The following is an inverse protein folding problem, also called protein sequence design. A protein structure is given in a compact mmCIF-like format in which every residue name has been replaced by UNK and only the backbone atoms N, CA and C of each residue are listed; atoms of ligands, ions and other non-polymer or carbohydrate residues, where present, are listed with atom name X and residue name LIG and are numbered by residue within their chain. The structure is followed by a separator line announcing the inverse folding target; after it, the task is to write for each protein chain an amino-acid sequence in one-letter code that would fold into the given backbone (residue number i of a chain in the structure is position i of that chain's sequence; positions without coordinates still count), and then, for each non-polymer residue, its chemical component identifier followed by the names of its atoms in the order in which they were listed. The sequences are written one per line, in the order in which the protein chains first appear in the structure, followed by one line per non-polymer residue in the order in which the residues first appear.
data_IF_122971256614
#
_entry.id   IF_122971256614
#
_cell.length_a   1.000
_cell.length_b   1.000
_cell.length_c   1.000
_cell.angle_alpha   90.00
_cell.angle_beta   90.00
_cell.angle_gamma   90.00
#
_symmetry.space_group_name_H-M   'P 1'
#
loop_
_entity.id
_entity.type
_entity.pdbx_description
1 polymer ?
#
# COMPACT_ATOMS: atom_id res chain seq x y z
N UNK A 1 -25.30 63.77 -47.26
CA UNK A 1 -25.40 62.87 -46.87
C UNK A 1 -25.41 62.73 -45.49
N UNK A 2 -26.29 63.52 -44.58
CA UNK A 2 -28.04 63.00 -44.47
C UNK A 2 -27.72 61.52 -43.60
N UNK A 3 -28.48 61.15 -42.50
CA UNK A 3 -28.78 61.70 -41.16
C UNK A 3 -28.85 60.98 -40.05
N UNK A 4 -28.55 61.17 -38.70
CA UNK A 4 -29.29 61.59 -37.92
C UNK A 4 -30.14 60.46 -37.44
N UNK A 5 -30.60 60.44 -36.61
CA UNK A 5 -30.41 60.86 -35.15
C UNK A 5 -31.31 59.48 -33.77
N UNK A 6 -30.62 59.39 -32.51
CA UNK A 6 -30.60 60.08 -31.55
C UNK A 6 -31.13 59.13 -30.25
N UNK A 7 -30.29 58.97 -28.98
CA UNK A 7 -30.72 60.36 -27.91
C UNK A 7 -29.56 60.13 -26.53
N UNK A 8 -28.88 60.58 -26.12
CA UNK A 8 -29.05 61.93 -25.49
C UNK A 8 -29.07 62.16 -24.04
N UNK A 9 -28.11 62.88 -23.40
CA UNK A 9 -27.96 63.09 -21.72
C UNK A 9 -27.02 62.43 -20.76
N UNK A 10 -26.09 63.34 -20.03
CA UNK A 10 -25.84 64.62 -19.88
C UNK A 10 -24.70 64.74 -18.43
N UNK A 11 -23.85 65.68 -18.77
CA UNK A 11 -23.13 66.20 -17.79
C UNK A 11 -21.88 65.37 -17.17
N UNK A 12 -20.36 65.80 -16.83
CA UNK A 12 -19.74 66.95 -16.21
C UNK A 12 -19.54 66.51 -14.60
N UNK A 13 -18.33 66.00 -14.51
CA UNK A 13 -17.61 66.43 -12.94
C UNK A 13 -18.24 66.02 -11.73
N UNK A 14 -16.96 64.97 -10.90
CA UNK A 14 -17.05 65.48 -9.35
C UNK A 14 -15.68 64.39 -9.14
N UNK A 15 -14.52 65.26 -8.67
CA UNK A 15 -13.82 64.20 -7.76
C UNK A 15 -14.67 63.78 -6.65
N UNK A 16 -14.84 62.28 -6.91
CA UNK A 16 -15.03 61.84 -5.47
C UNK A 16 -13.70 61.17 -4.68
N UNK A 17 -13.33 61.99 -3.45
CA UNK A 17 -12.74 61.01 -2.18
C UNK A 17 -13.69 59.70 -2.09
N UNK A 18 -13.62 58.39 -2.28
CA UNK A 18 -14.16 57.45 -1.85
C UNK A 18 -13.72 57.51 -0.14
N UNK A 19 -14.02 57.89 1.11
CA UNK A 19 -14.17 57.73 2.15
C UNK A 19 -14.37 56.44 2.30
N UNK A 20 -12.96 55.59 2.94
CA UNK A 20 -13.42 54.20 3.00
C UNK A 20 -14.74 53.73 4.07
N UNK A 21 -15.51 52.97 3.52
CA UNK A 21 -16.34 52.08 4.35
C UNK A 21 -15.75 51.40 5.59
N UNK A 22 -15.74 51.86 6.78
CA UNK A 22 -15.38 50.77 7.71
C UNK A 22 -15.91 49.73 7.23
N UNK A 23 -14.79 48.10 7.55
CA UNK A 23 -15.03 46.98 6.76
C UNK A 23 -15.97 46.83 8.63
N UNK A 24 -17.44 46.72 8.42
CA UNK A 24 -18.08 46.39 8.99
C UNK A 24 -17.52 44.88 9.80
N UNK A 25 -17.00 44.60 10.59
CA UNK A 25 -17.44 43.26 11.76
C UNK A 25 -18.56 42.88 11.16
N UNK A 26 -18.64 41.40 10.91
CA UNK A 26 -19.89 40.92 11.04
C UNK A 26 -20.22 40.20 12.50
N UNK A 27 -21.07 40.56 12.75
CA UNK A 27 -21.75 40.58 14.66
C UNK A 27 -20.96 39.52 15.25
N UNK A 28 -20.32 38.74 15.28
CA UNK A 28 -19.45 37.40 15.85
C UNK A 28 -17.95 38.33 15.95
N UNK A 29 -17.69 39.40 15.48
CA UNK A 29 -16.51 39.71 15.50
C UNK A 29 -15.00 38.76 14.75
N UNK A 30 -15.99 38.19 13.73
CA UNK A 30 -15.29 37.48 12.44
C UNK A 30 -14.32 38.62 11.47
N UNK A 31 -13.61 38.21 11.14
CA UNK A 31 -12.84 39.10 10.02
C UNK A 31 -13.01 38.45 8.68
N UNK A 32 -13.58 39.08 7.60
CA UNK A 32 -13.47 38.51 6.30
C UNK A 32 -11.54 38.92 5.84
N UNK A 33 -11.47 37.74 5.28
CA UNK A 33 -10.10 37.33 3.94
C UNK A 33 -10.72 37.05 3.15
N UNK A 34 -10.36 37.50 1.78
CA UNK A 34 -10.30 37.18 0.85
C UNK A 34 -9.75 37.88 -0.22
N UNK A 35 -9.21 37.21 -1.53
CA UNK A 35 -8.56 37.36 -2.69
C UNK A 35 -7.82 36.51 -3.82
N UNK A 36 -6.97 36.77 -4.48
CA UNK A 36 -6.52 35.47 -5.12
C UNK A 36 -5.00 35.26 -5.02
N UNK A 37 -4.79 33.67 -5.63
CA UNK A 37 -3.16 33.34 -5.25
C UNK A 37 -2.61 33.02 -6.67
N UNK A 38 -0.99 33.68 -7.26
CA UNK A 38 -1.21 33.85 -8.20
C UNK A 38 0.22 33.60 -8.64
N UNK A 39 0.92 32.84 -9.42
CA UNK A 39 2.58 32.55 -9.89
C UNK A 39 2.57 33.29 -10.81
N UNK A 40 3.60 34.07 -11.09
CA UNK A 40 4.03 34.51 -12.45
C UNK A 40 2.85 35.10 -13.42
N UNK A 41 1.95 35.94 -12.42
CA UNK A 41 0.87 36.42 -12.84
C UNK A 41 -0.14 35.62 -13.57
N UNK A 42 -0.22 34.21 -13.38
CA UNK A 42 -1.62 33.41 -13.60
C UNK A 42 -2.20 32.57 -12.28
N UNK A 43 -3.38 32.91 -11.52
CA UNK A 43 -4.12 31.97 -10.85
C UNK A 43 -3.78 30.80 -10.41
N UNK A 44 -3.36 30.24 -9.58
CA UNK A 44 -3.05 29.23 -9.23
C UNK A 44 -3.86 28.50 -7.74
N UNK A 45 -4.20 27.26 -8.37
CA UNK A 45 -4.91 25.86 -6.81
C UNK A 45 -4.25 26.39 -5.67
N UNK A 46 -4.28 26.68 -4.61
CA UNK A 46 -3.67 26.42 -3.31
C UNK A 46 -4.55 26.36 -1.96
N UNK A 47 -4.17 26.23 -1.10
CA UNK A 47 -4.91 26.03 0.51
C UNK A 47 -4.41 27.44 1.09
N UNK A 48 -5.27 28.09 1.12
CA UNK A 48 -5.16 29.50 2.23
C UNK A 48 -5.66 29.02 3.34
N UNK A 49 -4.64 29.47 4.51
CA UNK A 49 -5.04 29.38 6.12
C UNK A 49 -4.67 31.11 6.25
N UNK A 50 -5.99 31.34 7.68
CA UNK A 50 -5.84 32.58 8.44
C UNK A 50 -6.51 32.42 9.68
N UNK A 51 -5.38 32.60 10.88
CA UNK A 51 -5.60 32.40 12.06
C UNK A 51 -6.77 30.89 12.84
N UNK A 52 -5.63 30.27 12.00
CA UNK A 52 -6.42 28.86 12.40
C UNK A 52 -7.97 28.16 11.40
N UNK A 53 -8.02 29.12 10.72
CA UNK A 53 -9.51 28.61 9.22
C UNK A 53 -8.41 28.21 8.02
N UNK A 54 -9.24 27.76 7.19
CA UNK A 54 -9.03 27.28 6.01
C UNK A 54 -9.89 27.54 4.39
N UNK A 55 -9.41 27.43 3.93
CA UNK A 55 -10.38 26.98 2.48
C UNK A 55 -9.22 26.61 1.62
N UNK A 56 -9.83 26.28 0.46
CA UNK A 56 -9.12 26.09 -1.26
C UNK A 56 -9.39 27.12 -1.47
N UNK A 57 -8.25 27.16 -2.12
CA UNK A 57 -9.11 28.42 -3.20
C UNK A 57 -9.58 27.92 -4.58
N UNK A 58 -10.36 28.82 -5.61
CA UNK A 58 -11.45 28.22 -6.71
C UNK A 58 -10.95 27.26 -7.29
N UNK A 59 -11.27 26.52 -8.29
CA UNK A 59 -10.16 25.48 -9.12
C UNK A 59 -10.33 26.23 -10.43
N UNK A 60 -9.18 27.05 -10.92
CA UNK A 60 -8.77 27.46 -12.49
C UNK A 60 -8.87 29.14 -11.74
N UNK A 61 -9.27 30.02 -10.54
CA UNK A 61 -9.12 31.56 -10.75
C UNK A 61 -8.57 31.78 -9.56
N UNK A 62 -7.90 30.85 -8.74
CA UNK A 62 -6.86 31.26 -7.92
C UNK A 62 -7.85 32.39 -6.88
N UNK A 63 -9.11 32.12 -6.69
CA UNK A 63 -9.96 32.77 -5.80
C UNK A 63 -10.51 32.11 -4.28
N UNK A 64 -9.82 32.92 -2.75
CA UNK A 64 -10.55 32.18 -2.05
C UNK A 64 -11.44 33.51 -1.03
N UNK A 65 -12.31 32.83 -0.07
CA UNK A 65 -13.10 34.10 0.58
C UNK A 65 -13.74 33.50 1.46
N UNK A 66 -13.31 33.54 2.96
CA UNK A 66 -13.65 32.73 3.88
C UNK A 66 -13.36 33.91 5.14
N UNK A 67 -14.07 33.72 6.16
CA UNK A 67 -13.80 34.36 7.58
C UNK A 67 -12.98 33.78 8.91
N UNK A 68 -12.17 34.84 9.53
CA UNK A 68 -11.08 34.08 10.65
C UNK A 68 -11.96 35.03 11.70
N UNK A 69 -11.06 33.86 12.85
CA UNK A 69 -11.15 35.12 14.39
C UNK A 69 -9.98 35.97 14.04
N UNK A 70 -9.71 37.57 14.07
CA UNK A 70 -8.96 38.28 14.57
C UNK A 70 -7.49 37.99 15.27
N UNK A 71 -6.18 38.30 15.33
CA UNK A 71 -5.59 37.83 16.31
C UNK A 71 -5.52 38.85 17.74
N UNK A 72 -4.42 38.45 18.35
CA UNK A 72 -4.51 39.27 20.13
C UNK A 72 -4.23 40.46 19.77
N UNK A 73 -4.37 41.30 18.82
CA UNK A 73 -4.20 42.88 18.44
C UNK A 73 -4.68 43.00 16.65
N UNK A 74 -5.78 42.54 16.78
CA UNK A 74 -6.18 42.52 15.53
C UNK A 74 -6.20 42.08 14.14
N UNK A 75 -4.69 41.78 14.11
CA UNK A 75 -4.10 40.91 12.72
C UNK A 75 -4.35 39.74 12.58
N UNK A 76 -4.30 39.43 11.21
CA UNK A 76 -4.62 38.51 10.27
C UNK A 76 -3.14 38.00 9.78
N UNK A 77 -3.01 36.80 10.09
CA UNK A 77 -2.07 36.45 9.88
C UNK A 77 -2.28 34.89 8.81
N UNK A 78 -1.51 35.43 7.18
CA UNK A 78 -2.27 34.44 6.20
C UNK A 78 -0.99 34.03 5.34
N UNK A 79 -1.51 32.62 5.36
CA UNK A 79 -0.48 31.94 5.17
C UNK A 79 -0.84 30.77 4.06
N UNK A 80 -0.09 30.66 2.58
CA UNK A 80 -0.87 30.45 1.35
C UNK A 80 0.14 28.92 0.89
N UNK A 81 0.23 27.74 0.57
CA UNK A 81 0.58 26.76 -0.08
C UNK A 81 -0.36 26.51 -1.32
N UNK A 82 0.93 26.52 -2.55
CA UNK A 82 0.75 25.73 -3.50
C UNK A 82 1.33 24.62 -3.74
N UNK A 83 0.99 23.32 -4.48
CA UNK A 83 2.44 22.35 -4.98
C UNK A 83 3.04 22.84 -5.83
N UNK A 84 4.38 22.76 -5.27
CA UNK A 84 6.03 22.92 -6.43
C UNK A 84 6.47 24.59 -6.11
N UNK A 85 5.63 25.06 -5.34
CA UNK A 85 6.18 26.97 -4.89
C UNK A 85 6.34 26.79 -3.75
N UNK A 86 6.64 27.81 -3.68
CA UNK A 86 7.48 28.32 -1.87
C UNK A 86 5.91 28.65 -0.85
N UNK A 87 5.63 28.43 -0.23
CA UNK A 87 5.11 28.87 1.34
C UNK A 87 5.13 30.32 1.26
N UNK A 88 3.82 30.72 1.43
CA UNK A 88 3.43 32.55 1.29
C UNK A 88 3.02 32.75 2.62
N UNK A 89 3.84 33.77 3.36
CA UNK A 89 3.27 33.99 4.73
C UNK A 89 3.16 35.76 4.73
N UNK A 90 2.05 36.70 5.27
CA UNK A 90 1.99 37.95 5.32
C UNK A 90 0.85 38.00 6.33
N UNK A 91 1.66 39.07 7.26
CA UNK A 91 0.67 39.74 8.52
C UNK A 91 -0.12 40.88 8.10
N UNK A 92 -1.32 41.16 7.64
CA UNK A 92 -1.96 42.45 7.50
C UNK A 92 -3.16 42.50 8.70
N UNK A 93 -3.47 44.00 8.08
CA UNK A 93 -4.30 44.58 8.72
C UNK A 93 -6.18 43.70 8.23
N UNK A 94 -7.17 43.61 9.20
CA UNK A 94 -8.27 43.47 8.73
C UNK A 94 -8.91 44.10 7.58
N UNK A 95 -8.76 45.87 6.97
CA UNK A 95 -8.56 46.03 5.84
C UNK A 95 -7.99 45.32 4.49
N UNK A 96 -6.76 45.13 4.99
CA UNK A 96 -6.04 44.58 3.79
C UNK A 96 -6.04 43.04 3.43
N UNK A 97 -6.92 42.13 4.56
CA UNK A 97 -7.25 41.27 4.56
C UNK A 97 -8.30 40.92 3.58
N UNK A 98 -9.11 41.58 3.15
CA UNK A 98 -10.59 41.68 2.83
C UNK A 98 -10.15 41.38 1.12
N UNK A 99 -9.46 42.01 0.44
CA UNK A 99 -8.20 41.47 -0.71
C UNK A 99 -7.44 41.31 -1.09
N UNK A 100 -7.07 40.52 -0.95
CA UNK A 100 -5.40 40.18 -0.77
C UNK A 100 -4.96 39.94 -1.98
N UNK A 101 -4.18 39.84 -2.45
CA UNK A 101 -2.80 39.33 -3.77
C UNK A 101 -1.93 38.55 -3.11
N UNK A 102 -2.05 37.41 -3.03
CA UNK A 102 -1.04 36.37 -2.86
C UNK A 102 0.06 35.94 -4.13
N UNK A 103 1.23 36.80 -3.86
CA UNK A 103 1.91 36.59 -5.47
C UNK A 103 2.63 35.03 -4.83
N UNK A 104 2.93 33.80 -5.52
CA UNK A 104 3.69 32.94 -5.28
C UNK A 104 4.86 33.20 -6.09
N UNK A 105 6.21 32.56 -5.47
CA UNK A 105 7.32 32.21 -5.42
C UNK A 105 7.42 30.80 -6.06
N UNK A 106 8.74 30.51 -6.67
CA UNK A 106 9.04 29.28 -7.46
C UNK A 106 9.84 29.10 -5.71
N UNK A 107 9.77 27.92 -5.13
CA UNK A 107 10.88 27.25 -4.28
C UNK A 107 12.14 27.13 -4.68
N UNK A 108 13.03 28.02 -4.06
CA UNK A 108 14.38 27.49 -4.21
C UNK A 108 15.26 26.27 -4.22
N UNK A 109 15.76 25.60 -5.29
CA UNK A 109 16.14 24.64 -5.61
C UNK A 109 17.57 23.94 -4.33
N UNK A 110 17.55 24.54 -3.61
CA UNK A 110 19.14 24.40 -2.32
C UNK A 110 18.82 25.81 -1.94
N UNK A 111 19.30 25.75 0.14
CA UNK A 111 19.25 24.20 1.00
C UNK A 111 17.92 24.36 1.15
N UNK A 112 17.29 22.87 1.49
CA UNK A 112 15.85 22.54 1.74
C UNK A 112 16.05 22.44 3.26
N UNK A 113 14.83 22.61 4.05
CA UNK A 113 14.42 22.44 5.09
C UNK A 113 14.75 21.17 5.75
N UNK A 114 15.61 21.09 6.84
CA UNK A 114 16.18 20.60 7.41
C UNK A 114 14.96 19.86 8.73
N UNK A 115 14.69 18.50 9.15
CA UNK A 115 13.35 18.79 10.23
C UNK A 115 14.26 17.55 10.91
N UNK A 116 14.58 17.64 12.02
CA UNK A 116 14.83 16.66 12.84
C UNK A 116 13.81 16.60 14.02
N UNK A 117 13.29 15.24 14.02
CA UNK A 117 12.08 15.00 14.70
C UNK A 117 11.72 13.73 15.24
N UNK A 118 11.02 13.52 16.18
CA UNK A 118 10.85 11.92 16.79
C UNK A 118 9.70 11.87 16.98
N UNK A 119 9.19 10.90 16.77
CA UNK A 119 7.76 10.41 16.92
C UNK A 119 7.59 9.47 17.85
N UNK A 120 6.57 9.61 18.70
CA UNK A 120 6.55 8.52 19.64
C UNK A 120 4.53 8.53 20.12
N UNK A 121 4.40 7.18 20.22
CA UNK A 121 2.67 7.00 20.62
C UNK A 121 2.51 7.29 22.00
N UNK A 122 1.54 8.19 22.17
CA UNK A 122 0.46 8.36 23.31
C UNK A 122 0.04 7.01 23.65
N UNK A 123 -0.99 7.30 22.31
CA UNK A 123 -1.69 5.43 22.40
C UNK A 123 -2.45 5.00 21.10
N UNK A 124 -2.95 4.23 20.66
CA UNK A 124 -3.22 3.72 19.79
C UNK A 124 -3.95 4.66 18.25
N UNK A 125 -4.55 5.37 19.16
CA UNK A 125 -4.88 6.76 18.36
C UNK A 125 -4.30 8.33 18.48
N UNK A 126 -3.06 8.09 18.74
CA UNK A 126 -2.72 9.35 19.33
C UNK A 126 -0.78 9.36 19.53
N UNK A 127 -0.71 10.22 18.79
CA UNK A 127 1.19 10.36 18.80
C UNK A 127 1.84 11.46 19.33
N UNK A 128 2.86 11.84 19.85
CA UNK A 128 3.71 13.51 19.71
C UNK A 128 4.97 12.95 18.40
N UNK A 129 4.66 14.66 17.98
CA UNK A 129 6.02 14.53 17.12
C UNK A 129 6.57 15.65 18.43
N UNK A 130 8.07 15.78 18.52
CA UNK A 130 9.07 16.58 18.94
C UNK A 130 9.97 17.09 17.74
N UNK A 131 10.37 17.87 17.89
CA UNK A 131 11.59 18.29 17.26
C UNK A 131 12.60 19.44 16.81
N UNK A 132 13.39 19.73 15.78
CA UNK A 132 13.66 21.02 15.65
C UNK A 132 13.85 20.89 13.83
N UNK A 133 13.43 22.78 13.68
CA UNK A 133 13.47 23.12 12.21
C UNK A 133 14.43 24.02 12.08
N UNK A 134 15.50 23.42 10.88
CA UNK A 134 17.06 24.03 10.57
C UNK A 134 16.59 24.62 9.29
N UNK A 135 18.10 25.12 8.90
CA UNK A 135 18.26 25.89 7.08
C UNK A 135 19.68 25.80 7.89
N UNK A 136 20.61 24.88 6.96
CA UNK A 136 22.04 25.22 7.29
C UNK A 136 22.69 25.11 8.41
N UNK A 137 21.61 23.82 9.52
CA UNK A 137 22.15 23.82 10.84
C UNK A 137 21.35 25.13 11.70
N UNK A 138 21.18 26.06 11.41
CA UNK A 138 20.39 27.30 11.81
C UNK A 138 18.73 27.26 12.17
N UNK A 139 18.64 27.46 13.24
CA UNK A 139 16.94 27.19 13.99
C UNK A 139 16.23 28.33 12.65
N UNK A 140 15.20 27.93 12.20
CA UNK A 140 14.43 28.55 11.64
C UNK A 140 13.22 28.70 11.87
N UNK A 141 12.45 29.80 11.78
CA UNK A 141 10.69 30.01 11.80
C UNK A 141 10.01 29.14 10.71
N UNK A 142 9.17 28.45 10.94
CA UNK A 142 8.50 27.26 10.19
C UNK A 142 6.85 26.67 10.61
N UNK A 143 6.02 26.67 9.92
CA UNK A 143 5.27 26.17 10.16
C UNK A 143 5.17 24.38 10.17
N UNK A 144 4.78 23.91 11.42
CA UNK A 144 4.95 22.32 10.78
C UNK A 144 3.36 21.66 10.70
N UNK A 145 2.97 20.85 10.29
CA UNK A 145 1.76 20.33 10.68
C UNK A 145 1.91 18.82 10.00
N UNK A 146 1.38 18.17 11.16
CA UNK A 146 0.89 16.17 11.23
C UNK A 146 -1.03 16.00 11.33
N UNK A 147 -1.40 15.54 10.67
CA UNK A 147 -2.67 14.82 9.98
C UNK A 147 -3.49 16.01 10.85
N UNK A 148 -3.55 17.30 10.35
CA UNK A 148 -4.22 18.01 10.77
C UNK A 148 -4.15 19.04 12.13
N UNK A 149 -2.72 19.08 12.47
CA UNK A 149 -2.70 19.66 13.93
C UNK A 149 -1.27 20.12 13.57
N UNK A 150 -1.12 21.30 13.97
CA UNK A 150 -0.10 22.47 13.75
C UNK A 150 0.59 23.44 14.43
N UNK A 151 1.66 23.44 14.20
CA UNK A 151 2.50 24.86 15.47
C UNK A 151 3.65 25.41 14.47
N UNK A 152 3.57 26.82 14.92
CA UNK A 152 5.11 27.33 14.36
C UNK A 152 6.14 26.93 15.40
N UNK A 153 7.32 26.93 14.78
CA UNK A 153 8.17 26.92 15.65
C UNK A 153 9.04 27.99 16.52
N UNK A 154 7.97 29.00 16.09
CA UNK A 154 8.62 30.21 16.87
C UNK A 154 7.20 31.33 17.65
N UNK A 155 6.37 30.82 17.92
CA UNK A 155 4.78 30.98 18.64
C UNK A 155 5.33 31.51 19.69
N UNK A 156 6.34 30.06 20.54
CA UNK A 156 6.33 30.20 21.96
C UNK A 156 7.62 31.31 22.51
N UNK A 157 7.83 31.92 23.26
CA UNK A 157 8.56 32.80 23.49
C UNK A 157 9.91 32.28 24.25
N UNK A 158 9.00 31.22 25.45
CA UNK A 158 9.73 30.44 26.21
C UNK A 158 10.77 28.99 25.83
N UNK A 159 10.54 28.72 24.48
CA UNK A 159 11.14 27.73 23.41
C UNK A 159 12.25 28.03 22.89
N UNK A 160 13.05 27.45 22.64
CA UNK A 160 14.59 27.79 21.21
C UNK A 160 13.61 27.81 20.21
N UNK A 161 13.77 28.86 19.42
CA UNK A 161 13.36 29.23 18.01
C UNK A 161 13.82 27.78 16.85
N UNK A 162 12.99 27.48 16.23
CA UNK A 162 13.17 26.19 15.45
C UNK A 162 12.43 24.73 15.99
N UNK A 163 12.13 25.17 17.72
CA UNK A 163 11.96 23.85 17.93
C UNK A 163 10.14 23.59 17.96
N UNK A 164 9.66 22.66 18.25
CA UNK A 164 7.70 22.16 18.28
C UNK A 164 7.85 20.84 19.30
N UNK A 165 6.22 20.70 19.18
CA UNK A 165 5.80 19.43 19.96
C UNK A 165 4.74 19.75 19.50
N UNK A 166 4.18 18.67 18.94
CA UNK A 166 2.46 18.31 18.25
C UNK A 166 2.02 17.15 19.04
N UNK A 167 0.89 17.18 19.68
CA UNK A 167 -0.02 16.21 19.99
C UNK A 167 -0.67 15.79 18.65
N UNK A 168 -0.76 14.62 17.66
CA UNK A 168 -1.44 14.63 16.58
C UNK A 168 -2.34 12.98 16.80
N UNK A 169 -3.32 12.97 15.80
CA UNK A 169 -4.18 11.95 15.44
C UNK A 169 -3.48 10.83 14.50
N UNK A 170 -3.73 9.85 14.49
CA UNK A 170 -2.86 8.73 14.06
C UNK A 170 -3.72 8.48 12.75
N UNK A 171 -3.54 8.42 11.48
CA UNK A 171 -4.21 7.70 10.56
C UNK A 171 -4.66 5.92 11.06
N UNK A 172 -5.66 5.30 10.45
CA UNK A 172 -6.47 4.19 10.85
C UNK A 172 -4.96 3.07 10.97
N UNK A 173 -4.40 3.34 9.54
CA UNK A 173 -3.29 2.29 9.47
C UNK A 173 -1.72 2.55 10.70
N UNK A 174 -2.39 3.40 11.41
CA UNK A 174 -1.24 3.79 12.67
C UNK A 174 -0.12 4.98 12.25
N UNK A 175 -0.15 5.75 11.08
CA UNK A 175 0.61 6.43 10.70
C UNK A 175 0.99 7.34 10.76
N UNK A 176 1.93 8.53 10.61
CA UNK A 176 1.53 9.98 10.96
C UNK A 176 1.82 10.51 8.84
N UNK A 177 1.59 11.46 8.58
CA UNK A 177 2.03 12.15 7.36
C UNK A 177 2.17 13.57 7.95
N UNK A 178 3.41 13.65 7.88
CA UNK A 178 4.23 14.96 8.47
C UNK A 178 4.47 16.31 7.40
N UNK A 179 4.89 17.16 7.93
CA UNK A 179 4.68 18.63 6.66
C UNK A 179 5.50 19.36 7.50
N UNK A 180 6.49 20.26 6.74
CA UNK A 180 7.33 21.30 7.24
C UNK A 180 7.24 22.52 6.14
N UNK A 181 7.16 23.46 6.48
CA UNK A 181 6.66 24.95 5.68
C UNK A 181 7.41 25.38 6.48
N UNK A 182 8.45 26.47 5.42
CA UNK A 182 9.45 27.83 6.04
C UNK A 182 8.97 28.82 4.50
N UNK A 183 9.31 29.92 5.16
CA UNK A 183 8.82 30.96 4.18
C UNK A 183 10.50 30.59 3.14
N UNK A 184 9.65 30.91 1.52
CA UNK A 184 10.97 30.78 0.55
C UNK A 184 11.65 29.84 0.11
N UNK A 185 11.36 28.57 1.10
CA UNK A 185 11.63 26.84 0.92
C UNK A 185 10.69 26.15 0.12
N UNK A 186 10.93 24.83 0.14
CA UNK A 186 10.32 24.08 -0.61
C UNK A 186 9.55 23.20 0.66
N UNK A 187 8.55 22.50 0.90
CA UNK A 187 7.91 22.09 1.80
C UNK A 187 8.86 21.02 2.04
N UNK A 188 8.67 20.44 3.00
CA UNK A 188 9.18 19.18 3.75
C UNK A 188 7.92 18.15 3.73
N UNK A 189 8.48 16.86 3.52
CA UNK A 189 7.64 15.94 3.57
C UNK A 189 7.97 14.63 4.40
N UNK A 190 7.57 13.88 5.25
CA UNK A 190 7.31 12.88 5.73
C UNK A 190 6.70 11.90 6.05
N UNK A 191 6.39 11.12 5.86
CA UNK A 191 5.21 9.83 6.20
C UNK A 191 5.91 8.76 7.41
N UNK A 192 5.56 8.74 8.78
CA UNK A 192 5.77 7.87 9.83
C UNK A 192 5.03 7.19 9.44
N UNK A 193 5.77 5.25 10.20
CA UNK A 193 5.03 4.54 9.89
C UNK A 193 4.56 4.49 11.22
N UNK A 194 3.32 3.43 11.55
CA UNK A 194 3.39 2.93 12.87
C UNK A 194 4.38 2.33 13.76
N UNK A 195 5.13 1.57 13.01
CA UNK A 195 6.12 0.80 13.66
C UNK A 195 7.34 1.73 14.01
N UNK A 196 7.56 3.25 13.24
CA UNK A 196 9.02 4.14 13.84
C UNK A 196 7.91 4.65 14.94
N UNK A 197 6.53 4.97 15.21
CA UNK A 197 5.71 5.39 16.30
C UNK A 197 5.65 4.25 17.27
N UNK A 198 5.94 3.29 17.27
CA UNK A 198 5.81 1.90 18.33
C UNK A 198 4.32 2.19 18.64
N UNK A 199 3.58 2.16 17.69
CA UNK A 199 2.04 1.86 17.95
C UNK A 199 1.76 0.63 17.07
N UNK A 200 2.57 -0.10 16.02
CA UNK A 200 2.49 -1.34 15.97
C UNK A 200 2.84 -2.57 16.84
N UNK A 201 1.86 -2.71 17.31
CA UNK A 201 1.68 -4.08 17.93
C UNK A 201 1.16 -5.30 16.61
N UNK A 202 2.54 -6.13 16.28
CA UNK A 202 2.20 -6.97 15.22
C UNK A 202 1.14 -7.58 16.10
N UNK A 203 0.08 -8.33 15.72
CA UNK A 203 -0.71 -9.23 15.84
C UNK A 203 0.12 -10.32 16.08
N UNK A 204 0.31 -10.01 17.50
CA UNK A 204 1.41 -11.18 18.17
C UNK A 204 0.89 -12.97 18.55
N UNK A 205 -0.34 -12.75 17.93
CA UNK A 205 -0.22 -14.34 18.55
C UNK A 205 -1.45 -14.76 17.57
N UNK A 206 -1.19 -13.65 15.85
CA UNK A 206 -1.46 -14.05 14.47
C UNK A 206 -3.12 -14.76 14.22
N UNK A 207 -3.94 -13.79 15.28
CA UNK A 207 -6.04 -14.44 14.97
C UNK A 207 -6.04 -13.06 14.48
N UNK A 208 -5.65 -12.29 13.63
CA UNK A 208 -6.40 -11.11 13.19
C UNK A 208 -5.81 -11.86 11.88
N UNK A 209 -4.91 -11.84 11.56
CA UNK A 209 -4.17 -11.89 10.18
C UNK A 209 -5.25 -12.53 9.18
N UNK A 210 -5.40 -12.64 7.87
CA UNK A 210 -5.64 -13.22 6.78
C UNK A 210 -4.72 -14.72 6.57
N UNK A 211 -3.03 -14.43 6.81
CA UNK A 211 -2.33 -15.63 6.63
C UNK A 211 -1.42 -15.71 7.84
N UNK A 212 -1.93 -16.23 9.07
CA UNK A 212 -0.85 -15.86 10.41
C UNK A 212 0.42 -16.89 9.59
N UNK A 213 1.47 -16.06 10.18
CA UNK A 213 2.88 -16.44 10.00
C UNK A 213 3.41 -17.03 11.16
N UNK A 214 3.18 -16.79 12.19
CA UNK A 214 3.27 -16.12 13.93
C UNK A 214 1.80 -16.48 14.67
N UNK A 215 2.01 -17.31 15.43
CA UNK A 215 1.35 -17.91 16.44
C UNK A 215 1.39 -18.29 18.05
N UNK A 216 0.74 -17.93 18.91
CA UNK A 216 1.53 -18.31 20.19
C UNK A 216 0.19 -19.42 21.00
N UNK A 217 0.89 -20.24 21.48
CA UNK A 217 -0.64 -21.06 22.33
C UNK A 217 -0.34 -20.29 23.85
N UNK A 218 -1.56 -20.73 24.35
CA UNK A 218 -1.89 -20.43 25.63
C UNK A 218 -1.19 -19.99 26.65
N UNK A 219 0.03 -20.29 26.34
CA UNK A 219 1.04 -20.45 27.52
C UNK A 219 1.95 -18.97 26.72
N UNK A 220 1.59 -18.49 25.49
CA UNK A 220 2.66 -17.59 24.88
C UNK A 220 3.84 -18.33 24.17
N UNK A 221 3.49 -19.27 23.97
CA UNK A 221 4.80 -20.02 23.56
C UNK A 221 5.14 -20.16 21.66
N UNK A 222 5.66 -19.59 20.84
CA UNK A 222 5.35 -19.53 19.29
C UNK A 222 5.24 -20.79 19.04
N UNK A 223 4.54 -21.75 17.92
CA UNK A 223 3.99 -22.73 17.66
C UNK A 223 4.45 -22.93 16.08
N UNK A 224 5.02 -24.40 15.65
CA UNK A 224 4.47 -24.32 14.76
C UNK A 224 3.10 -24.36 13.82
N UNK A 225 3.26 -23.49 12.49
CA UNK A 225 1.58 -23.43 12.03
C UNK A 225 2.03 -24.55 11.20
N UNK A 226 0.49 -25.32 10.72
CA UNK A 226 0.17 -26.26 9.86
C UNK A 226 -1.63 -26.15 9.07
N UNK A 227 -1.27 -26.45 7.76
CA UNK A 227 -2.91 -26.35 6.85
C UNK A 227 -2.52 -28.18 6.30
N UNK A 228 -3.21 -28.48 6.52
CA UNK A 228 -3.51 -29.77 5.36
C UNK A 228 -4.84 -29.80 4.59
N UNK A 229 -4.21 -29.60 3.21
CA UNK A 229 -5.66 -29.26 1.78
C UNK A 229 -5.57 -30.68 1.16
N UNK A 230 -7.34 -30.88 1.09
CA UNK A 230 -7.51 -31.59 -0.21
C UNK A 230 -7.00 -30.91 -1.49
N UNK A 231 -7.17 -32.26 -2.67
CA UNK A 231 -7.27 -31.62 -3.83
C UNK A 231 -8.45 -32.12 -4.66
N UNK A 232 -9.30 -31.32 -4.56
CA UNK A 232 -10.83 -31.63 -4.84
C UNK A 232 -11.04 -31.78 -6.42
N UNK A 233 -10.14 -32.06 -6.94
CA UNK A 233 -10.36 -32.85 -8.22
C UNK A 233 -10.57 -33.91 -8.46
N UNK A 234 -11.24 -34.86 -9.21
CA UNK A 234 -11.86 -35.80 -9.30
C UNK A 234 -10.68 -37.12 -10.40
N UNK A 235 -9.25 -36.33 -10.12
CA UNK A 235 -8.29 -36.97 -10.86
C UNK A 235 -8.17 -35.67 -12.16
N UNK A 236 -6.95 -35.59 -12.73
CA UNK A 236 -7.27 -34.79 -13.85
C UNK A 236 -6.58 -36.13 -15.24
N UNK A 237 -7.56 -36.08 -16.02
CA UNK A 237 -6.88 -36.88 -17.22
C UNK A 237 -6.10 -35.62 -18.60
N UNK A 238 -5.50 -36.21 -18.73
CA UNK A 238 -4.28 -35.73 -20.14
C UNK A 238 -4.10 -37.11 -20.93
N UNK A 239 -4.52 -36.27 -22.02
CA UNK A 239 -4.28 -36.79 -23.48
C UNK A 239 -2.97 -36.53 -24.14
N UNK A 240 -2.13 -37.63 -24.46
CA UNK A 240 -0.91 -37.66 -24.66
C UNK A 240 -1.05 -38.78 -26.34
N UNK A 241 -1.11 -38.01 -27.31
CA UNK A 241 -0.61 -38.68 -28.46
C UNK A 241 -2.10 -39.95 -28.48
N UNK A 242 -2.82 -39.21 -28.37
CA UNK A 242 -3.76 -40.30 -28.32
C UNK A 242 -4.26 -41.96 -27.09
N UNK A 243 -3.46 -41.00 -25.81
CA UNK A 243 -3.15 -42.41 -24.76
C UNK A 243 -3.55 -41.31 -24.13
N UNK A 244 -4.24 -42.30 -22.74
CA UNK A 244 -5.57 -41.33 -21.53
C UNK A 244 -4.14 -41.62 -20.50
N UNK A 245 -3.81 -40.75 -19.81
CA UNK A 245 -3.14 -40.70 -18.02
C UNK A 245 -3.88 -40.17 -17.57
N UNK A 246 -4.07 -40.72 -16.15
CA UNK A 246 -4.93 -40.23 -14.72
C UNK A 246 -4.04 -39.81 -13.82
N UNK A 247 -4.19 -38.96 -13.44
CA UNK A 247 -3.52 -38.19 -12.39
C UNK A 247 -4.17 -37.77 -11.30
N UNK A 248 -3.83 -38.75 -10.08
CA UNK A 248 -4.48 -38.90 -8.82
C UNK A 248 -3.74 -37.77 -7.44
N UNK A 249 -4.01 -37.02 -6.90
CA UNK A 249 -3.25 -35.93 -6.08
C UNK A 249 -3.97 -36.56 -4.64
N UNK A 250 -2.78 -36.91 -3.51
CA UNK A 250 -2.76 -36.59 -2.17
C UNK A 250 -3.04 -35.23 -1.60
N UNK A 251 -3.45 -35.09 -0.13
CA UNK A 251 -3.62 -34.24 0.57
C UNK A 251 -1.93 -33.22 0.45
N UNK A 252 -2.03 -31.88 0.50
CA UNK A 252 -0.92 -31.17 0.74
C UNK A 252 -0.75 -30.88 1.93
N UNK A 253 0.46 -31.19 2.75
CA UNK A 253 1.10 -30.61 3.67
C UNK A 253 1.42 -29.16 4.07
N UNK A 254 1.41 -28.19 4.50
CA UNK A 254 1.72 -27.21 4.60
C UNK A 254 2.02 -26.79 6.00
N UNK A 255 3.43 -26.31 6.39
CA UNK A 255 3.57 -25.64 7.63
C UNK A 255 4.74 -24.43 7.64
N UNK A 256 4.56 -23.87 8.70
CA UNK A 256 5.73 -22.65 9.10
C UNK A 256 5.99 -22.97 10.11
N UNK A 257 7.35 -22.64 10.36
CA UNK A 257 8.34 -22.75 11.61
C UNK A 257 8.51 -21.12 11.93
N UNK A 258 7.85 -20.69 13.34
CA UNK A 258 7.80 -18.71 13.36
C UNK A 258 9.22 -18.93 13.74
N UNK A 259 10.03 -19.50 14.15
CA UNK A 259 11.72 -19.16 14.10
C UNK A 259 12.74 -19.14 12.75
N UNK A 260 12.22 -19.62 11.86
CA UNK A 260 13.36 -19.81 10.70
C UNK A 260 12.37 -19.22 9.54
N UNK A 261 11.04 -18.75 9.83
CA UNK A 261 10.24 -18.16 9.09
C UNK A 261 10.27 -18.68 7.82
N UNK A 262 10.16 -20.34 7.53
CA UNK A 262 10.40 -20.94 6.52
C UNK A 262 9.52 -21.72 5.99
N UNK A 263 8.45 -21.24 5.11
CA UNK A 263 7.30 -22.22 4.40
C UNK A 263 7.58 -23.26 3.85
N UNK A 264 7.08 -24.22 4.51
CA UNK A 264 7.32 -25.80 3.51
C UNK A 264 6.01 -26.35 3.26
N UNK A 265 6.12 -26.95 2.34
CA UNK A 265 5.06 -27.61 1.55
C UNK A 265 5.53 -28.68 0.96
N UNK A 266 3.85 -29.68 0.68
CA UNK A 266 4.84 -31.13 0.09
C UNK A 266 3.64 -31.92 -0.50
N UNK A 267 3.57 -32.06 -1.84
CA UNK A 267 2.47 -32.57 -2.03
C UNK A 267 2.93 -34.20 -3.15
N UNK A 268 1.78 -35.42 -3.10
CA UNK A 268 2.19 -36.33 -3.87
C UNK A 268 1.05 -36.86 -4.84
N UNK A 269 0.82 -37.29 -5.56
CA UNK A 269 -0.01 -38.31 -6.28
C UNK A 269 0.23 -39.87 -7.25
N UNK A 270 -0.48 -40.32 -7.48
CA UNK A 270 -0.51 -41.59 -8.57
C UNK A 270 -0.38 -41.27 -10.10
N UNK A 271 0.00 -41.88 -11.35
CA UNK A 271 -0.32 -41.70 -12.22
C UNK A 271 -1.02 -43.37 -12.45
N UNK A 272 -1.97 -43.24 -13.85
CA UNK A 272 -2.73 -44.36 -14.16
C UNK A 272 -3.22 -44.49 -15.37
N UNK A 273 -3.94 -45.28 -15.64
CA UNK A 273 -3.75 -45.58 -17.36
C UNK A 273 -2.82 -46.04 -18.06
N UNK A 274 -2.66 -45.72 -19.05
CA UNK A 274 -1.68 -46.07 -20.06
C UNK A 274 -0.16 -46.10 -19.72
N UNK A 275 0.15 -45.36 -18.93
CA UNK A 275 1.10 -45.10 -17.78
C UNK A 275 0.76 -45.26 -16.64
N UNK A 276 1.53 -45.88 -15.28
CA UNK A 276 1.65 -45.88 -14.35
C UNK A 276 2.89 -45.18 -13.58
N UNK A 277 2.57 -44.63 -12.28
CA UNK A 277 3.50 -43.89 -11.62
C UNK A 277 3.12 -43.39 -10.44
N UNK A 278 4.28 -42.34 -9.91
CA UNK A 278 3.96 -41.97 -8.82
C UNK A 278 4.79 -40.10 -9.39
N UNK A 279 4.39 -39.16 -8.54
CA UNK A 279 4.61 -37.68 -8.56
C UNK A 279 4.54 -37.36 -7.19
N UNK A 280 6.23 -36.57 -7.10
CA UNK A 280 5.92 -35.51 -5.80
C UNK A 280 6.69 -34.63 -6.02
N UNK A 281 6.11 -33.27 -5.13
CA UNK A 281 6.82 -31.90 -5.39
C UNK A 281 6.92 -31.53 -3.39
N UNK A 282 8.10 -31.45 -3.24
CA UNK A 282 8.60 -30.03 -2.07
C UNK A 282 8.74 -29.01 -2.40
N UNK A 283 8.22 -28.20 -1.77
CA UNK A 283 8.88 -26.70 -1.62
C UNK A 283 9.30 -26.03 -0.25
N UNK A 284 10.07 -25.21 -0.47
CA UNK A 284 10.49 -24.52 0.81
C UNK A 284 10.30 -23.10 0.29
N UNK A 285 9.93 -22.25 1.02
CA UNK A 285 9.76 -20.78 0.88
C UNK A 285 10.40 -20.04 2.37
N UNK A 286 11.36 -19.11 1.92
CA UNK A 286 12.04 -18.38 2.97
C UNK A 286 11.18 -16.69 2.51
N UNK A 287 10.60 -16.21 4.10
CA UNK A 287 9.44 -15.79 4.66
C UNK A 287 10.87 -14.09 5.42
N UNK A 288 9.76 -13.10 4.91
CA UNK A 288 10.80 -11.74 5.93
C UNK A 288 9.72 -11.20 6.14
N UNK A 289 9.49 -10.24 7.06
CA UNK A 289 8.41 -9.29 7.93
C UNK A 289 8.89 -8.18 7.30
N UNK A 290 8.62 -7.12 6.59
CA UNK A 290 8.49 -5.95 6.27
C UNK A 290 6.91 -5.27 6.00
N UNK A 291 7.53 -3.78 6.89
CA UNK A 291 6.64 -3.13 6.92
C UNK A 291 4.99 -3.52 7.45
N UNK A 292 4.86 -4.90 8.19
CA UNK A 292 3.89 -4.98 8.78
C UNK A 292 3.41 -6.14 7.76
N UNK A 293 3.64 -6.67 6.75
CA UNK A 293 3.62 -7.38 5.76
C UNK A 293 4.62 -8.61 5.66
N UNK A 294 4.15 -10.04 5.62
CA UNK A 294 5.05 -10.88 5.45
C UNK A 294 5.12 -11.25 4.45
N UNK A 295 6.57 -11.18 3.71
CA UNK A 295 7.23 -11.07 2.31
C UNK A 295 7.50 -12.47 1.67
N UNK A 296 7.69 -12.95 0.52
CA UNK A 296 8.62 -13.82 -0.09
C UNK A 296 9.82 -13.37 -0.37
N UNK A 297 11.40 -13.65 0.12
CA UNK A 297 12.36 -13.43 -0.12
C UNK A 297 13.38 -14.49 -1.23
N UNK A 298 12.82 -15.77 -0.84
CA UNK A 298 13.23 -16.62 -1.96
C UNK A 298 12.23 -18.22 -1.73
N UNK A 299 12.51 -19.18 -2.89
CA UNK A 299 11.93 -20.24 -3.39
C UNK A 299 12.74 -21.49 -3.65
N UNK A 300 12.42 -22.53 -2.78
CA UNK A 300 12.82 -23.63 -3.68
C UNK A 300 11.62 -25.01 -3.73
N UNK A 301 11.98 -25.24 -4.75
CA UNK A 301 11.19 -26.74 -5.34
C UNK A 301 11.75 -27.51 -5.84
N UNK A 302 11.55 -29.10 -5.61
CA UNK A 302 11.64 -30.09 -6.21
C UNK A 302 10.89 -30.93 -6.51
N UNK A 303 10.57 -31.51 -7.47
CA UNK A 303 9.67 -31.84 -7.96
C UNK A 303 10.49 -33.66 -8.84
N UNK A 304 9.42 -34.78 -8.48
CA UNK A 304 10.29 -35.98 -8.95
C UNK A 304 8.90 -36.27 -9.58
N UNK A 305 9.27 -37.06 -10.60
CA UNK A 305 7.81 -38.38 -11.22
C UNK A 305 8.87 -39.58 -11.81
N UNK A 306 7.71 -40.09 -11.53
CA UNK A 306 8.59 -41.60 -11.62
C UNK A 306 7.48 -42.53 -12.97
N UNK A 307 7.63 -42.50 -13.87
CA UNK A 307 6.34 -42.97 -14.96
C UNK A 307 7.25 -44.26 -15.57
N UNK A 308 6.24 -45.29 -15.80
CA UNK A 308 6.03 -46.54 -16.28
C UNK A 308 5.10 -46.54 -17.94
N UNK A 309 5.51 -47.20 -18.79
CA UNK A 309 5.41 -46.78 -20.18
C UNK A 309 5.62 -48.19 -21.20
N UNK A 310 4.87 -49.13 -21.44
CA UNK A 310 4.72 -50.39 -22.24
C UNK A 310 5.90 -50.77 -21.68
N UNK A 311 6.16 -51.11 -20.57
CA UNK A 311 7.55 -51.65 -20.11
C UNK A 311 8.94 -51.00 -19.78
N UNK A 312 8.72 -49.94 -20.34
CA UNK A 312 9.93 -48.59 -19.99
C UNK A 312 9.88 -47.95 -18.73
N UNK A 313 11.05 -47.07 -17.89
CA UNK A 313 10.61 -46.42 -16.81
C UNK A 313 11.20 -44.90 -17.64
N UNK A 314 10.82 -44.08 -17.51
CA UNK A 314 11.14 -42.92 -17.34
C UNK A 314 10.97 -42.06 -15.70
N UNK A 315 12.09 -41.12 -15.71
CA UNK A 315 12.24 -40.42 -13.82
C UNK A 315 12.64 -39.04 -14.88
N UNK A 316 11.63 -38.41 -14.24
CA UNK A 316 11.29 -36.51 -14.46
C UNK A 316 12.30 -36.16 -13.02
N UNK A 317 13.13 -35.28 -12.76
CA UNK A 317 13.67 -34.19 -12.07
C UNK A 317 13.73 -32.89 -11.99
N UNK A 318 13.29 -32.31 -11.06
CA UNK A 318 13.01 -30.57 -11.55
C UNK A 318 13.35 -30.42 -10.60
N UNK A 319 14.62 -29.23 -10.37
CA UNK A 319 15.14 -29.17 -9.02
C UNK A 319 15.13 -27.10 -9.52
N UNK A 320 14.07 -26.35 -9.00
CA UNK A 320 14.10 -25.11 -9.35
C UNK A 320 14.33 -24.00 -7.77
N UNK A 321 14.85 -23.25 -8.02
CA UNK A 321 14.70 -22.02 -7.32
C UNK A 321 14.77 -20.86 -7.94
N UNK A 322 14.32 -20.01 -6.90
CA UNK A 322 13.50 -18.40 -7.54
C UNK A 322 14.38 -17.64 -6.40
N UNK A 323 15.10 -16.35 -6.67
CA UNK A 323 15.19 -15.44 -5.54
C UNK A 323 14.79 -14.56 -6.16
N UNK A 324 13.91 -13.23 -5.29
CA UNK A 324 13.81 -12.11 -5.86
C UNK A 324 14.63 -11.40 -5.51
N UNK A 325 15.14 -9.58 -6.32
CA UNK A 325 15.87 -8.95 -5.55
C UNK A 325 15.43 -7.92 -4.86
N UNK A 326 13.86 -8.24 -4.42
CA UNK A 326 13.54 -7.68 -3.30
C UNK A 326 11.97 -8.12 -3.09
N UNK A 327 12.08 -8.57 -1.75
CA UNK A 327 10.67 -9.52 -1.27
C UNK A 327 9.75 -9.09 -1.54
N UNK A 328 8.54 -10.15 -2.31
CA UNK A 328 7.67 -9.97 -2.85
C UNK A 328 6.56 -10.23 -2.12
N UNK A 329 5.25 -10.11 -1.99
CA UNK A 329 3.71 -10.15 -1.47
C UNK A 329 3.32 -10.83 -2.05
N UNK A 330 3.63 -12.36 -1.16
CA UNK A 330 3.14 -13.78 -2.30
C UNK A 330 1.42 -13.95 -1.71
N UNK A 331 1.34 -13.81 -0.46
CA UNK A 331 0.44 -14.28 0.09
C UNK A 331 -0.62 -13.01 0.91
N UNK A 332 -2.06 -12.92 1.39
CA UNK A 332 -2.01 -11.64 1.52
C UNK A 332 -2.14 -12.08 3.83
N UNK A 333 -1.20 -12.07 4.45
CA UNK A 333 -0.99 -11.50 5.65
C UNK A 333 -1.03 -10.27 5.53
N UNK A 334 -2.13 -9.85 6.01
CA UNK A 334 -3.28 -8.83 6.49
C UNK A 334 -4.54 -8.89 7.25
N UNK A 335 -4.35 -7.92 8.22
CA UNK A 335 -5.57 -7.78 9.28
C UNK A 335 -6.76 -7.03 8.93
N UNK A 336 -6.55 -6.46 7.95
CA UNK A 336 -7.30 -5.85 7.21
C UNK A 336 -8.50 -6.20 6.44
N UNK A 337 -8.34 -7.06 5.39
CA UNK A 337 -9.12 -7.65 4.12
C UNK A 337 -10.36 -7.21 4.43
N UNK A 338 -11.31 -7.83 5.50
CA UNK A 338 -12.71 -7.62 5.68
C UNK A 338 -13.05 -6.33 5.97
N UNK A 339 -12.10 -5.29 5.66
CA UNK A 339 -12.52 -3.64 6.36
C UNK A 339 -11.94 -3.12 4.44
N UNK A 340 -11.60 -3.67 3.67
CA UNK A 340 -11.49 -3.28 2.23
C UNK A 340 -12.70 -3.72 1.36
N UNK A 341 -13.38 -2.53 0.57
CA UNK A 341 -14.79 -2.52 0.08
C UNK A 341 -14.58 -3.62 -1.38
N UNK A 342 -15.74 -4.40 -1.31
CA UNK A 342 -15.92 -5.09 -2.64
C UNK A 342 -15.32 -4.28 -3.93
N UNK A 343 -14.35 -4.91 -4.62
CA UNK A 343 -14.12 -4.28 -6.05
C UNK A 343 -12.92 -3.46 -5.76
N UNK A 344 -12.02 -3.09 -4.24
CA UNK A 344 -10.76 -2.59 -4.06
C UNK A 344 -10.17 -3.94 -4.74
N UNK A 345 -8.53 -2.94 -5.50
CA UNK A 345 -7.82 -3.55 -6.21
C UNK A 345 -6.33 -3.05 -5.93
N UNK A 346 -5.87 -4.17 -4.98
CA UNK A 346 -4.67 -3.88 -5.19
C UNK A 346 -3.02 -4.12 -6.44
N UNK A 347 -2.65 -3.45 -6.37
CA UNK A 347 -1.52 -3.17 -7.59
C UNK A 347 -0.09 -2.38 -6.82
N UNK A 348 1.00 -3.96 -6.84
CA UNK A 348 2.05 -3.11 -5.77
C UNK A 348 2.37 -2.35 -7.40
N UNK A 349 3.31 -1.24 -6.32
CA UNK A 349 3.94 -0.24 -7.13
C UNK A 349 4.91 -0.64 -8.07
N UNK A 350 5.26 -1.62 -8.63
CA UNK A 350 6.44 -1.49 -9.22
C UNK A 350 6.16 -2.96 -10.01
N UNK A 351 7.09 -3.40 -11.15
CA UNK A 351 7.43 -4.94 -11.30
C UNK A 351 8.39 -5.16 -10.03
N UNK A 352 8.29 -6.54 -9.90
CA UNK A 352 9.81 -7.21 -9.20
C UNK A 352 9.88 -8.26 -9.89
N UNK A 353 11.38 -8.08 -9.36
CA UNK A 353 12.30 -8.93 -10.45
C UNK A 353 12.99 -9.90 -9.39
N UNK A 354 13.31 -11.26 -10.09
CA UNK A 354 14.64 -12.06 -9.54
C UNK A 354 14.69 -12.81 -10.75
N UNK A 355 15.18 -13.91 -10.05
CA UNK A 355 16.21 -14.61 -11.13
C UNK A 355 15.66 -16.50 -10.83
N UNK A 356 15.07 -17.20 -11.38
CA UNK A 356 14.64 -18.92 -11.86
C UNK A 356 15.40 -19.69 -12.17
N UNK A 357 16.45 -20.34 -11.08
CA UNK A 357 17.19 -21.01 -11.42
C UNK A 357 16.59 -22.39 -12.09
N UNK A 358 16.28 -23.12 -12.91
CA UNK A 358 15.99 -24.59 -13.03
C UNK A 358 17.12 -25.88 -13.88
N UNK A 359 17.04 -26.89 -12.97
CA UNK A 359 17.82 -28.03 -13.52
C UNK A 359 16.57 -29.27 -13.68
N UNK A 360 16.13 -29.30 -14.92
CA UNK A 360 15.27 -30.36 -15.21
C UNK A 360 16.45 -31.75 -16.30
N UNK A 361 16.31 -32.84 -15.18
CA UNK A 361 16.93 -33.87 -15.72
C UNK A 361 15.51 -35.74 -15.91
N UNK A 362 16.13 -35.87 -16.94
CA UNK A 362 14.78 -36.67 -17.41
C UNK A 362 15.90 -38.24 -17.87
N UNK A 363 15.68 -39.55 -17.38
CA UNK A 363 16.42 -40.43 -17.69
C UNK A 363 15.36 -41.69 -18.28
N UNK A 364 15.57 -42.07 -18.73
CA UNK A 364 14.71 -43.65 -19.26
C UNK A 364 15.70 -44.51 -20.17
N UNK A 365 14.60 -45.07 -20.68
CA UNK A 365 15.31 -46.55 -21.30
C UNK A 365 15.78 -45.70 -23.20
N UNK A 366 17.31 -44.98 -22.71
CA UNK A 366 17.68 -44.54 -23.71
C UNK A 366 18.09 -43.22 -24.36
N UNK A 367 17.31 -42.46 -22.78
CA UNK A 367 17.40 -41.19 -22.32
C UNK A 367 17.94 -40.38 -21.34
N UNK A 368 18.55 -39.49 -21.65
CA UNK A 368 19.24 -38.58 -20.36
C UNK A 368 19.84 -38.00 -20.80
N UNK A 369 19.24 -36.58 -20.18
CA UNK A 369 19.17 -35.34 -20.54
C UNK A 369 18.61 -34.65 -19.40
N UNK A 370 19.99 -33.83 -19.65
CA UNK A 370 19.70 -32.81 -18.11
C UNK A 370 19.95 -31.36 -19.07
N UNK A 371 18.93 -30.12 -18.57
CA UNK A 371 18.76 -28.82 -18.98
C UNK A 371 18.27 -28.40 -17.81
N UNK A 372 19.86 -27.45 -17.92
CA UNK A 372 19.91 -25.99 -16.87
C UNK A 372 19.96 -25.08 -17.36
N UNK A 373 18.91 -24.23 -17.27
CA UNK A 373 18.53 -22.64 -17.65
C UNK A 373 18.78 -21.52 -16.46
N UNK A 374 18.72 -20.69 -16.79
CA UNK A 374 18.98 -19.46 -15.56
C UNK A 374 17.96 -18.00 -16.41
N UNK A 375 17.54 -18.01 -15.63
CA UNK A 375 16.25 -16.99 -16.18
C UNK A 375 15.46 -15.41 -15.70
N UNK A 376 15.65 -14.71 -16.03
CA UNK A 376 15.31 -13.24 -15.44
C UNK A 376 13.54 -13.47 -15.28
N UNK A 377 13.45 -13.31 -13.96
CA UNK A 377 11.79 -13.26 -13.67
C UNK A 377 10.93 -11.97 -13.46
N UNK A 378 10.11 -11.59 -13.93
CA UNK A 378 9.36 -10.35 -13.25
C UNK A 378 7.67 -10.60 -13.17
N UNK A 379 7.68 -10.49 -11.71
CA UNK A 379 6.02 -10.43 -11.29
C UNK A 379 5.55 -9.42 -11.21
N UNK A 380 4.27 -9.06 -12.11
CA UNK A 380 3.00 -7.89 -11.29
C UNK A 380 2.08 -8.29 -10.47
N UNK A 381 2.61 -8.13 -9.05
CA UNK A 381 1.40 -8.85 -8.17
C UNK A 381 0.48 -7.96 -8.41
N UNK A 382 -1.00 -8.14 -9.04
CA UNK A 382 -2.11 -7.53 -8.66
C UNK A 382 -3.45 -8.46 -7.91
N UNK A 383 -4.19 -8.12 -6.68
CA UNK A 383 -5.32 -8.78 -6.11
C UNK A 383 -6.37 -7.92 -6.08
N UNK A 384 -7.53 -8.06 -5.98
CA UNK A 384 -9.01 -7.56 -6.13
C UNK A 384 -9.73 -8.56 -5.24
N UNK A 385 -10.41 -7.77 -4.28
CA UNK A 385 -11.58 -8.30 -3.12
C UNK A 385 -13.11 -8.20 -4.22
N UNK A 386 -13.35 -9.73 -4.07
CA UNK A 386 -14.14 -10.01 -5.15
C UNK A 386 -15.80 -9.85 -4.39
N UNK A 387 -15.48 -10.53 -2.75
CA UNK A 387 -16.88 -10.65 -1.84
C UNK A 387 -16.34 -10.35 -0.66
N UNK A 388 -17.24 -10.53 0.34
CA UNK A 388 -17.32 -10.91 1.59
C UNK A 388 -18.76 -11.70 2.04
N UNK A 389 -18.16 -12.65 2.50
CA UNK A 389 -19.14 -13.83 3.10
C UNK A 389 -18.92 -14.23 4.91
N UNK A 390 -20.54 -13.90 5.62
CA UNK A 390 -20.46 -14.63 7.46
C UNK A 390 -20.06 -14.97 7.66
N UNK A 391 -19.77 -16.11 6.73
CA UNK A 391 -19.33 -17.97 6.90
C UNK A 391 -19.51 -18.53 5.69
N UNK A 392 -18.79 -19.45 5.23
CA UNK A 392 -18.00 -20.58 4.74
C UNK A 392 -18.30 -22.06 5.16
N UNK A 393 -18.58 -23.34 4.97
CA UNK A 393 -18.70 -24.76 5.32
C UNK A 393 -17.49 -25.19 4.16
N UNK A 394 -16.33 -25.69 4.46
CA UNK A 394 -15.02 -26.40 3.80
C UNK A 394 -15.16 -27.77 4.37
N UNK A 395 -15.04 -28.40 3.55
CA UNK A 395 -15.10 -30.29 4.18
C UNK A 395 -15.40 -30.01 5.88
N UNK A 396 -16.68 -30.16 5.86
CA UNK A 396 -17.17 -29.97 7.09
C UNK A 396 -16.85 -29.26 8.10
N UNK A 397 -16.34 -28.17 8.06
CA UNK A 397 -15.79 -27.64 9.08
C UNK A 397 -16.24 -26.09 8.70
N UNK A 398 -17.20 -24.97 9.36
CA UNK A 398 -17.60 -24.00 9.09
C UNK A 398 -16.65 -22.66 9.70
N UNK A 399 -15.87 -21.89 9.09
CA UNK A 399 -15.06 -20.95 9.19
C UNK A 399 -16.10 -19.42 9.15
N UNK A 400 -15.74 -18.18 9.69
CA UNK A 400 -16.34 -17.08 10.03
C UNK A 400 -15.62 -16.09 9.37
N UNK A 401 -15.94 -14.32 8.96
CA UNK A 401 -15.38 -13.94 8.53
C UNK A 401 -14.52 -14.42 6.70
N UNK A 402 -15.04 -14.61 5.87
CA UNK A 402 -14.39 -14.57 4.55
C UNK A 402 -14.32 -13.56 3.52
N UNK A 403 -13.17 -13.59 3.38
CA UNK A 403 -12.74 -13.00 2.15
C UNK A 403 -12.45 -13.13 1.20
N UNK A 404 -12.93 -13.21 0.16
CA UNK A 404 -12.87 -14.02 -1.27
C UNK A 404 -11.89 -12.48 -1.97
N UNK A 405 -10.83 -13.44 -2.77
CA UNK A 405 -9.72 -12.10 -3.61
C UNK A 405 -9.54 -13.60 -4.45
N UNK A 406 -9.72 -12.33 -5.52
CA UNK A 406 -8.74 -12.81 -7.25
C UNK A 406 -7.57 -12.32 -6.71
N UNK A 407 -6.57 -13.21 -7.25
CA UNK A 407 -4.73 -12.24 -7.68
C UNK A 407 -4.12 -12.92 -8.67
N UNK A 408 -4.08 -12.08 -9.58
CA UNK A 408 -3.19 -12.56 -10.56
C UNK A 408 -2.06 -12.30 -10.48
N UNK A 409 -1.05 -13.25 -10.96
CA UNK A 409 0.77 -13.28 -11.10
C UNK A 409 1.17 -13.71 -12.02
N UNK A 410 2.21 -13.60 -12.81
CA UNK A 410 2.62 -14.52 -13.76
C UNK A 410 3.75 -15.14 -13.10
N UNK A 411 3.51 -16.49 -13.62
CA UNK A 411 4.56 -17.32 -12.92
C UNK A 411 5.49 -17.94 -14.58
N UNK A 412 6.56 -18.45 -14.11
CA UNK A 412 7.49 -18.80 -15.06
C UNK A 412 6.84 -20.23 -16.18
N UNK A 413 6.95 -20.70 -16.93
CA UNK A 413 6.15 -21.44 -17.71
C UNK A 413 7.29 -22.21 -18.67
N UNK A 414 7.26 -23.45 -18.44
CA UNK A 414 8.66 -23.79 -19.35
C UNK A 414 7.61 -24.93 -21.07
N UNK A 415 8.19 -24.15 -22.05
CA UNK A 415 6.92 -24.56 -23.59
C UNK A 415 8.24 -24.51 -24.47
N UNK A 416 8.35 -25.75 -24.70
CA UNK A 416 9.08 -26.47 -26.09
C UNK A 416 10.89 -26.08 -26.53
N UNK A 417 11.11 -25.98 -24.62
CA UNK A 417 12.62 -25.62 -24.59
C UNK A 417 13.03 -24.12 -24.41
N UNK A 418 12.06 -23.37 -23.97
CA UNK A 418 11.85 -22.19 -23.25
C UNK A 418 11.04 -21.86 -22.46
N UNK A 419 11.97 -21.08 -21.66
CA UNK A 419 11.39 -20.72 -20.52
C UNK A 419 10.40 -19.37 -20.93
N UNK A 420 9.15 -19.41 -20.49
CA UNK A 420 8.10 -18.07 -21.11
C UNK A 420 7.92 -17.90 -19.35
N UNK A 421 6.95 -17.02 -19.55
CA UNK A 421 6.06 -16.36 -18.42
C UNK A 421 4.27 -16.79 -18.64
N UNK A 422 3.62 -16.81 -17.79
CA UNK A 422 2.06 -17.12 -18.01
C UNK A 422 1.47 -16.21 -17.21
N UNK A 423 0.39 -15.28 -17.19
CA UNK A 423 -0.09 -15.04 -16.38
C UNK A 423 -1.41 -15.86 -15.87
N UNK A 424 -1.27 -16.07 -14.55
CA UNK A 424 -2.25 -16.91 -14.32
C UNK A 424 -3.26 -15.91 -13.03
N UNK A 425 -4.61 -16.69 -12.62
CA UNK A 425 -5.57 -15.79 -11.69
C UNK A 425 -5.69 -16.66 -10.63
N UNK A 426 -5.93 -16.46 -9.42
CA UNK A 426 -5.72 -17.75 -8.39
C UNK A 426 -6.86 -17.29 -7.77
N UNK A 427 -8.39 -17.97 -7.23
CA UNK A 427 -9.24 -17.39 -6.59
C UNK A 427 -9.07 -17.93 -5.20
N UNK A 428 -8.88 -17.41 -4.29
CA UNK A 428 -8.99 -17.52 -2.90
C UNK A 428 -10.52 -17.16 -1.92
N UNK A 429 -10.78 -18.26 -0.84
CA UNK A 429 -11.52 -18.01 0.06
C UNK A 429 -10.60 -18.28 0.85
N UNK A 430 -10.11 -16.64 1.79
CA UNK A 430 -9.18 -16.59 3.11
C UNK A 430 -10.55 -16.05 4.12
N UNK A 431 -10.03 -16.41 5.48
CA UNK A 431 -10.58 -16.93 6.72
C UNK A 431 -9.76 -15.89 7.74
N UNK A 432 -10.61 -15.18 8.39
CA UNK A 432 -9.36 -14.22 9.60
C UNK A 432 -8.82 -15.14 10.89
N UNK A 433 -7.94 -14.68 10.71
CA UNK A 433 -7.30 -16.35 11.68
C UNK A 433 -6.71 -17.66 11.54
N UNK A 434 -7.07 -17.76 10.27
CA UNK A 434 -7.20 -19.49 9.72
C UNK A 434 -6.10 -19.01 8.15
N UNK A 435 -6.33 -18.08 7.56
CA UNK A 435 -5.86 -18.73 5.99
C UNK A 435 -6.14 -18.90 5.26
N UNK A 436 -6.31 -19.29 4.71
CA UNK A 436 -6.54 -19.88 3.26
C UNK A 436 -7.39 -20.98 3.23
N UNK A 437 -8.79 -20.77 3.50
CA UNK A 437 -9.42 -22.60 3.08
C UNK A 437 -10.11 -22.69 1.93
N UNK A 438 -10.04 -22.51 1.06
CA UNK A 438 -10.13 -22.81 -0.06
C UNK A 438 -9.29 -22.06 -0.92
N UNK A 439 -9.12 -22.66 -2.33
CA UNK A 439 -8.52 -21.77 -3.49
C UNK A 439 -9.02 -22.04 -4.87
N UNK A 440 -8.56 -21.76 -6.33
CA UNK A 440 -8.86 -22.17 -7.05
C UNK A 440 -7.89 -21.94 -8.51
N UNK A 441 -6.75 -22.50 -8.40
CA UNK A 441 -6.18 -22.13 -9.50
C UNK A 441 -4.49 -21.72 -8.76
N UNK A 442 -4.41 -22.16 -7.72
CA UNK A 442 -3.29 -21.68 -7.07
C UNK A 442 -2.08 -22.67 -7.41
N UNK A 443 -2.56 -23.76 -7.69
CA UNK A 443 -1.30 -24.76 -8.76
C UNK A 443 -2.93 -25.38 -9.71
N UNK A 444 -1.76 -25.07 -10.82
CA UNK A 444 -1.51 -25.45 -12.28
C UNK A 444 -1.41 -27.05 -12.50
N UNK A 445 -2.25 -28.12 -12.68
CA UNK A 445 -1.43 -29.22 -13.51
C UNK A 445 -1.71 -28.85 -15.00
N UNK A 446 -0.71 -28.95 -15.76
CA UNK A 446 -0.73 -28.85 -17.25
C UNK A 446 -1.97 -28.54 -17.95
N UNK A 447 -2.01 -26.93 -17.17
CA UNK A 447 -2.95 -26.39 -17.48
C UNK A 447 -4.34 -26.78 -16.99
N UNK A 448 -4.86 -27.47 -16.22
CA UNK A 448 -6.15 -28.00 -15.16
C UNK A 448 -5.37 -27.11 -14.20
N UNK A 449 -6.53 -25.94 -13.59
CA UNK A 449 -6.57 -26.07 -12.44
C UNK A 449 -6.99 -26.54 -11.22
N UNK A 450 -6.17 -26.36 -9.97
CA UNK A 450 -6.30 -27.23 -9.33
C UNK A 450 -7.54 -26.83 -8.28
N UNK A 451 -8.11 -27.31 -7.37
CA UNK A 451 -9.18 -27.02 -6.35
C UNK A 451 -8.33 -27.62 -5.05
N UNK A 452 -8.22 -26.62 -3.90
CA UNK A 452 -7.36 -26.78 -2.54
C UNK A 452 -8.74 -26.27 -1.62
N UNK A 453 -9.07 -27.15 -1.15
CA UNK A 453 -9.75 -27.55 0.40
C UNK A 453 -9.15 -27.82 2.10
N UNK A 454 -9.59 -26.24 2.39
CA UNK A 454 -9.04 -26.84 4.08
C UNK A 454 -9.67 -28.09 4.55
N UNK A 455 -8.55 -29.07 5.16
CA UNK A 455 -9.10 -30.25 6.01
C UNK A 455 -8.43 -30.41 7.43
N UNK A 456 -7.21 -29.84 7.28
CA UNK A 456 -6.96 -29.62 8.88
C UNK A 456 -5.86 -28.46 9.16
N UNK A 457 -5.93 -27.68 10.42
CA UNK A 457 -5.02 -26.47 10.80
C UNK A 457 -4.74 -26.76 12.50
N UNK A 458 -3.60 -26.30 12.90
CA UNK A 458 -3.74 -26.09 14.72
C UNK A 458 -4.38 -24.41 14.72
N UNK A 459 -4.79 -23.52 14.23
CA UNK A 459 -5.26 -22.40 14.25
C UNK A 459 -7.06 -22.60 15.04
N UNK A 460 -7.49 -21.73 15.56
CA UNK A 460 -8.51 -21.81 15.78
C UNK A 460 -9.37 -20.51 15.85
N UNK A 461 -10.95 -20.64 15.13
CA UNK A 461 -11.24 -19.23 15.60
C UNK A 461 -12.54 -19.64 16.14
#
# INVERSE_FOLDING_TARGET
MNKIKSSLLVLIGCLIVSIAKPILADDDGWTKVAGNVLYNGTPVSAMVLANGQHVFSSWGDGSFDFTCPPGSEQEITVLVFCNGLAPYSQTVSPAEAAALTVVMERSDSDPALTIDATVEAKNNSRGVIEGTVSRNGQPVCAMVLANGQHAFTCSDKSKPKGSFSLDVPLETDGSVTFYGFCRGLPPYKYVYTAEEIGTYEPDQDGRESFSPTTYKDAAGTPMILYWDYHIANDGIQIAVEGTTMNFNFNDIHLSIDPHSLVRRGSFSGSVSGAASGSCTADFAENLVTAEGKTLIDSQEMDIGMNLSFLGQSAVVSIDAATQWNSPVEWFLDRTDLDQLPDGYTYSEAGTVSGTADIDATITGSGMDKTTRNSVPITSVETWKIVGHQASMTVNQTTYTNIVEVVRTTTIPQYTNGTIGQEDVEVHYWVARGIGMIKSIGHFSFMGEPLTLELTGTNLTQ
#
